data_IF_182057676422
#
_entry.id   IF_182057676422
#
_cell.length_a   1.000
_cell.length_b   1.000
_cell.length_c   1.000
_cell.angle_alpha   90.00
_cell.angle_beta   90.00
_cell.angle_gamma   90.00
#
_symmetry.space_group_name_H-M   'P 1'
#
loop_
_entity.id
_entity.type
_entity.pdbx_description
1 polymer ?
#
# COMPACT_ATOMS: atom_id res chain seq x y z
N UNK A 1 -1.04 -13.62 22.05
CA UNK A 1 -2.80 -13.93 22.45
C UNK A 1 -2.74 -15.07 23.12
N UNK A 2 -3.13 -15.27 24.01
CA UNK A 2 -3.03 -16.29 25.10
C UNK A 2 -5.02 -16.69 25.12
N UNK A 3 -4.78 -18.59 25.07
CA UNK A 3 -5.63 -19.40 24.72
C UNK A 3 -6.24 -19.47 26.40
N UNK A 4 -7.27 -19.36 26.58
CA UNK A 4 -7.75 -19.65 28.48
C UNK A 4 -8.10 -21.09 28.28
N UNK A 5 -8.14 -21.52 27.47
CA UNK A 5 -8.91 -23.13 27.68
C UNK A 5 -7.73 -23.94 27.14
N UNK A 6 -6.52 -23.96 26.78
CA UNK A 6 -5.44 -24.12 26.94
C UNK A 6 -3.83 -23.84 27.80
N UNK A 7 -4.42 -22.83 27.60
CA UNK A 7 -3.61 -21.75 28.74
C UNK A 7 -2.45 -21.78 27.98
N UNK A 8 -1.67 -21.68 27.01
CA UNK A 8 -1.02 -21.71 25.46
C UNK A 8 -0.88 -20.59 24.98
N UNK A 9 0.32 -20.15 24.56
CA UNK A 9 0.14 -19.21 23.85
C UNK A 9 -0.30 -19.13 22.17
N UNK A 10 -1.14 -18.56 21.52
CA UNK A 10 -1.60 -19.42 19.98
C UNK A 10 -0.41 -18.00 19.42
N UNK A 11 -0.22 -17.01 19.07
CA UNK A 11 0.81 -16.27 18.10
C UNK A 11 0.64 -14.81 18.90
N UNK A 12 0.65 -13.80 18.29
CA UNK A 12 1.57 -12.64 17.86
C UNK A 12 -0.12 -11.72 17.10
N UNK A 13 -0.38 -10.40 17.93
CA UNK A 13 -1.56 -9.69 16.49
C UNK A 13 -0.50 -8.15 16.62
N UNK A 14 -0.45 -7.86 15.68
CA UNK A 14 -0.28 -6.47 15.48
C UNK A 14 -0.44 -5.43 15.90
N UNK A 15 -0.24 -4.44 16.73
CA UNK A 15 -0.63 -3.12 17.60
C UNK A 15 -1.42 -2.72 17.28
N UNK A 16 -1.68 -2.39 15.89
CA UNK A 16 -2.56 -1.06 15.47
C UNK A 16 -4.05 -2.28 15.18
N UNK A 17 -3.46 -3.59 15.15
CA UNK A 17 -4.79 -4.41 15.26
C UNK A 17 -5.44 -4.58 16.37
N UNK A 18 -4.45 -4.65 17.76
CA UNK A 18 -5.24 -4.77 18.75
C UNK A 18 -6.18 -3.25 19.01
N UNK A 19 -5.34 -2.10 19.14
CA UNK A 19 -5.95 -0.67 19.13
C UNK A 19 -7.11 -0.53 18.19
N UNK A 20 -7.43 -1.10 16.68
CA UNK A 20 -8.14 -0.35 16.18
C UNK A 20 -9.44 -1.41 16.21
N UNK A 21 -9.14 -2.52 16.37
CA UNK A 21 -9.87 -3.73 16.06
C UNK A 21 -10.30 -4.59 16.85
N UNK A 22 -9.55 -5.01 18.00
CA UNK A 22 -9.51 -5.63 19.00
C UNK A 22 -10.87 -5.18 20.29
N UNK A 23 -11.57 -6.02 20.68
CA UNK A 23 -12.51 -5.51 21.46
C UNK A 23 -13.04 -6.83 21.95
N UNK A 24 -13.35 -6.87 23.54
CA UNK A 24 -14.03 -7.79 23.88
C UNK A 24 -15.22 -8.38 23.58
N UNK A 25 -15.31 -9.83 23.58
CA UNK A 25 -16.54 -9.91 22.69
C UNK A 25 -16.64 -10.53 20.80
N UNK A 26 -15.43 -9.52 20.15
CA UNK A 26 -15.07 -9.56 19.02
C UNK A 26 -14.91 -10.56 18.77
N UNK A 27 -14.12 -11.51 16.91
CA UNK A 27 -13.79 -12.66 17.11
C UNK A 27 -12.51 -12.31 15.53
N UNK A 28 -11.74 -13.41 15.61
CA UNK A 28 -10.51 -12.90 14.94
C UNK A 28 -10.18 -14.25 14.06
N UNK A 29 -9.50 -14.54 13.20
CA UNK A 29 -8.85 -15.81 12.76
C UNK A 29 -7.43 -15.69 12.89
N UNK A 30 -6.56 -16.61 13.76
CA UNK A 30 -5.57 -16.83 13.54
C UNK A 30 -5.11 -18.59 13.45
N UNK A 31 -3.99 -18.79 12.93
CA UNK A 31 -3.68 -20.53 12.67
C UNK A 31 -4.95 -21.42 12.17
N UNK A 32 -5.66 -20.41 10.98
CA UNK A 32 -6.87 -21.47 10.37
C UNK A 32 -8.15 -21.78 11.63
N UNK A 33 -7.79 -20.98 13.07
CA UNK A 33 -9.09 -21.05 13.55
C UNK A 33 -9.08 -19.82 14.13
N UNK A 34 -11.03 -20.12 14.65
CA UNK A 34 -11.64 -18.68 14.65
C UNK A 34 -11.59 -18.20 16.72
N UNK A 35 -11.12 -17.27 16.83
CA UNK A 35 -10.97 -17.14 18.44
C UNK A 35 -11.69 -15.68 18.50
N UNK A 36 -12.58 -15.80 19.57
CA UNK A 36 -13.03 -14.85 20.36
C UNK A 36 -12.12 -14.41 22.12
N UNK A 37 -11.96 -12.62 21.46
CA UNK A 37 -11.54 -11.92 22.35
C UNK A 37 -12.50 -11.64 24.07
N UNK A 38 -11.66 -12.57 24.89
CA UNK A 38 -12.37 -11.99 25.87
C UNK A 38 -12.44 -11.09 26.87
N UNK A 39 -10.73 -10.53 26.72
CA UNK A 39 -10.31 -9.43 27.29
C UNK A 39 -8.62 -8.91 27.10
N UNK A 40 -8.73 -7.83 27.13
CA UNK A 40 -7.11 -7.54 26.67
C UNK A 40 -6.26 -6.61 28.09
N UNK A 41 -5.54 -7.36 28.03
CA UNK A 41 -3.96 -7.20 29.33
C UNK A 41 -3.22 -6.26 28.70
N UNK A 42 -3.43 -4.29 28.70
CA UNK A 42 -2.17 -3.66 28.58
C UNK A 42 -0.79 -3.84 28.90
N UNK A 43 -1.12 -4.14 30.30
CA UNK A 43 -0.22 -4.29 30.98
C UNK A 43 0.95 -5.32 30.76
N UNK A 44 0.15 -6.34 30.52
CA UNK A 44 1.20 -7.79 30.05
C UNK A 44 1.46 -7.75 28.63
N UNK A 45 0.88 -7.00 27.96
CA UNK A 45 0.33 -6.68 26.19
C UNK A 45 -0.19 -8.23 25.73
N UNK A 46 -1.22 -8.54 26.36
CA UNK A 46 -1.78 -9.94 26.08
C UNK A 46 -3.02 -9.91 25.45
N UNK A 47 -3.34 -10.47 25.05
CA UNK A 47 -5.17 -10.70 24.60
C UNK A 47 -5.55 -11.92 24.74
N UNK A 48 -6.54 -12.50 25.60
CA UNK A 48 -7.06 -13.05 25.95
C UNK A 48 -8.05 -13.53 25.54
N UNK A 49 -8.04 -15.03 24.97
CA UNK A 49 -9.04 -15.66 23.94
C UNK A 49 -9.38 -17.07 24.31
N UNK A 50 -10.87 -17.38 23.56
CA UNK A 50 -11.33 -18.87 23.75
C UNK A 50 -11.50 -19.00 22.07
N UNK A 51 -11.54 -20.17 21.97
CA UNK A 51 -11.82 -21.02 20.53
C UNK A 51 -13.25 -20.79 20.27
N UNK A 52 -13.41 -20.63 18.63
CA UNK A 52 -15.18 -20.50 18.51
C UNK A 52 -15.32 -21.88 17.73
N UNK A 53 -16.39 -22.84 18.05
CA UNK A 53 -16.54 -24.09 17.10
C UNK A 53 -17.89 -23.75 16.41
N UNK A 54 -17.81 -22.63 16.26
CA UNK A 54 -19.00 -22.11 14.84
C UNK A 54 -18.68 -21.25 14.62
N UNK A 55 -18.40 -20.42 13.07
CA UNK A 55 -18.22 -20.17 12.10
C UNK A 55 -19.69 -18.98 12.02
N UNK A 56 -20.57 -19.29 12.57
CA UNK A 56 -21.58 -18.04 12.27
C UNK A 56 -21.34 -16.46 12.19
N UNK A 57 -20.20 -16.29 12.62
CA UNK A 57 -20.19 -14.58 13.18
C UNK A 57 -19.55 -14.28 11.79
N UNK A 58 -18.72 -12.47 11.46
CA UNK A 58 -18.50 -12.22 10.46
C UNK A 58 -16.89 -12.29 10.91
N UNK A 59 -16.24 -13.01 9.48
CA UNK A 59 -15.02 -13.31 9.34
C UNK A 59 -13.81 -12.35 9.88
N UNK A 60 -13.34 -11.53 11.06
CA UNK A 60 -12.55 -10.67 10.80
C UNK A 60 -11.65 -10.33 9.85
N UNK A 61 -11.15 -9.48 9.01
CA UNK A 61 -10.44 -9.10 7.91
C UNK A 61 -9.23 -8.67 9.27
N UNK A 62 -8.35 -9.16 9.01
CA UNK A 62 -6.61 -9.55 10.23
C UNK A 62 -6.31 -8.71 8.68
N UNK A 63 -5.71 -7.67 9.31
CA UNK A 63 -4.53 -7.00 8.39
C UNK A 63 -3.26 -7.27 9.43
N UNK A 64 -2.19 -8.08 8.56
CA UNK A 64 -1.40 -8.24 9.20
C UNK A 64 -0.32 -7.06 9.08
N UNK A 65 0.91 -6.56 9.65
CA UNK A 65 2.01 -5.61 9.56
C UNK A 65 1.85 -5.87 8.43
N UNK A 66 1.88 -4.76 7.24
CA UNK A 66 2.50 -4.14 6.11
C UNK A 66 3.73 -4.15 6.48
N UNK A 67 4.65 -4.99 5.28
CA UNK A 67 5.74 -5.45 5.45
C UNK A 67 6.71 -3.94 4.36
N UNK A 68 6.91 -3.42 4.80
CA UNK A 68 8.18 -1.71 4.17
C UNK A 68 8.36 -2.35 3.21
N UNK A 69 8.59 -1.75 2.08
CA UNK A 69 8.78 -1.74 0.66
C UNK A 69 10.18 -0.55 0.90
N UNK A 70 11.58 -1.11 0.95
CA UNK A 70 12.37 -0.06 1.13
C UNK A 70 12.19 0.68 -0.25
N UNK A 71 12.94 1.99 -0.25
CA UNK A 71 13.42 2.37 -1.04
C UNK A 71 13.66 2.65 -2.54
N UNK A 72 15.14 1.76 -2.06
CA UNK A 72 15.73 0.89 -3.12
C UNK A 72 15.05 -0.17 -4.14
N UNK A 73 14.27 -1.25 -3.35
CA UNK A 73 13.42 -2.15 -4.31
C UNK A 73 12.00 -1.00 -5.05
N UNK A 74 11.59 -0.21 -4.40
CA UNK A 74 10.44 0.91 -5.30
C UNK A 74 11.28 1.26 -6.27
N UNK A 75 12.61 1.75 -6.50
CA UNK A 75 13.33 2.48 -7.12
C UNK A 75 13.27 1.59 -8.14
N UNK A 76 13.69 0.18 -8.20
CA UNK A 76 13.89 -1.25 -9.24
C UNK A 76 13.01 -1.17 -10.01
N UNK A 77 11.66 -1.23 -8.80
CA UNK A 77 10.27 -1.32 -9.93
C UNK A 77 10.06 -0.48 -10.66
N UNK A 78 10.66 0.88 -10.62
CA UNK A 78 10.38 2.56 -11.42
C UNK A 78 11.51 2.40 -12.75
N UNK A 79 12.68 1.89 -12.43
CA UNK A 79 13.72 1.64 -13.54
C UNK A 79 13.04 0.67 -14.62
N UNK A 80 12.43 -0.47 -14.22
CA UNK A 80 11.82 -1.51 -14.58
C UNK A 80 10.82 -0.88 -15.57
N UNK A 81 10.12 -0.01 -14.85
CA UNK A 81 8.65 0.08 -16.14
C UNK A 81 9.34 1.07 -16.68
N UNK A 82 10.21 2.15 -16.69
CA UNK A 82 10.89 3.01 -17.43
C UNK A 82 11.66 2.19 -18.37
N UNK A 83 12.78 1.46 -18.61
CA UNK A 83 12.98 0.55 -19.57
C UNK A 83 12.06 -0.43 -20.35
N UNK A 84 10.97 -0.54 -19.51
CA UNK A 84 10.24 -1.53 -20.30
C UNK A 84 9.33 -0.68 -21.29
N UNK A 85 8.75 0.85 -20.50
CA UNK A 85 7.53 1.81 -21.20
C UNK A 85 8.87 2.24 -23.07
N UNK A 86 9.88 2.49 -22.55
CA UNK A 86 10.88 2.60 -23.97
C UNK A 86 10.79 1.97 -24.60
N UNK A 87 11.00 0.83 -24.61
CA UNK A 87 10.64 -0.44 -25.44
C UNK A 87 8.98 -0.72 -26.32
N UNK A 88 8.41 -0.97 -25.55
CA UNK A 88 6.59 -0.69 -25.91
C UNK A 88 6.75 0.48 -26.65
N UNK A 89 7.60 2.03 -26.47
CA UNK A 89 6.71 3.04 -27.23
C UNK A 89 8.29 2.65 -28.70
N UNK A 90 9.13 2.22 -28.56
CA UNK A 90 9.53 1.45 -29.95
C UNK A 90 9.43 0.42 -30.82
N UNK A 91 7.86 0.02 -30.19
CA UNK A 91 7.16 -0.98 -30.71
C UNK A 91 7.87 -2.71 -31.07
N UNK A 92 8.39 -2.83 -29.69
CA UNK A 92 8.87 -3.95 -29.29
C UNK A 92 7.81 -4.64 -28.71
N UNK A 93 7.51 -6.49 -28.87
CA UNK A 93 6.74 -7.25 -28.41
C UNK A 93 6.65 -7.40 -26.95
N UNK A 94 5.45 -8.13 -26.32
CA UNK A 94 5.97 -7.94 -24.34
C UNK A 94 6.60 -9.12 -24.58
N UNK A 95 6.79 -10.77 -24.95
CA UNK A 95 7.76 -11.43 -25.19
C UNK A 95 9.59 -11.01 -24.98
N UNK A 96 9.76 -9.97 -26.12
CA UNK A 96 10.82 -10.23 -26.49
C UNK A 96 11.15 -9.00 -25.46
N UNK A 97 10.39 -7.94 -24.67
CA UNK A 97 10.69 -7.16 -24.02
C UNK A 97 10.89 -8.11 -22.47
N UNK A 98 10.12 -8.91 -22.43
CA UNK A 98 10.61 -9.97 -21.31
C UNK A 98 11.56 -10.61 -20.52
N UNK A 99 12.22 -11.22 -21.99
CA UNK A 99 13.54 -12.28 -22.41
C UNK A 99 14.50 -11.07 -21.74
N UNK A 100 14.57 -9.60 -21.87
CA UNK A 100 15.35 -8.73 -21.62
C UNK A 100 15.70 -8.75 -20.19
N UNK A 101 14.59 -9.02 -19.16
CA UNK A 101 14.42 -8.37 -18.07
C UNK A 101 14.97 -10.42 -17.03
N UNK A 102 15.02 -11.50 -17.69
CA UNK A 102 15.28 -12.71 -17.43
C UNK A 102 16.69 -12.74 -16.48
N UNK A 103 17.72 -12.11 -17.35
CA UNK A 103 19.03 -12.31 -16.59
C UNK A 103 19.22 -11.95 -15.27
N UNK A 104 17.99 -10.69 -15.15
CA UNK A 104 18.06 -9.47 -13.97
C UNK A 104 17.53 -10.24 -12.71
N UNK A 105 16.10 -10.68 -12.87
CA UNK A 105 15.08 -10.97 -12.14
C UNK A 105 14.84 -12.33 -12.28
N UNK A 106 14.52 -13.02 -10.79
CA UNK A 106 14.14 -14.41 -10.62
C UNK A 106 13.05 -14.58 -11.28
N UNK A 107 12.24 -15.44 -12.17
CA UNK A 107 11.02 -15.83 -13.24
C UNK A 107 11.43 -16.61 -14.19
N UNK A 108 10.20 -17.33 -14.35
CA UNK A 108 10.57 -17.79 -15.96
C UNK A 108 9.44 -16.39 -17.31
N UNK A 109 9.85 -16.37 -18.42
CA UNK A 109 9.39 -15.36 -19.46
C UNK A 109 8.26 -15.02 -19.34
N UNK A 110 7.33 -16.33 -18.99
CA UNK A 110 5.36 -16.04 -18.54
C UNK A 110 5.51 -14.97 -17.44
N UNK A 111 5.94 -15.07 -16.55
CA UNK A 111 5.86 -14.42 -15.19
C UNK A 111 6.21 -13.23 -15.07
N UNK A 112 7.40 -12.96 -15.74
CA UNK A 112 8.13 -11.54 -16.53
C UNK A 112 6.90 -11.11 -17.12
N UNK A 113 6.35 -11.68 -18.35
CA UNK A 113 5.12 -11.35 -19.30
C UNK A 113 4.33 -10.28 -18.73
N UNK A 114 4.10 -11.12 -17.70
CA UNK A 114 2.55 -10.58 -17.09
C UNK A 114 2.29 -9.32 -15.43
N UNK A 115 3.77 -9.57 -15.70
CA UNK A 115 4.16 -8.73 -15.02
C UNK A 115 4.36 -6.75 -15.26
N UNK A 116 4.71 -7.32 -17.10
CA UNK A 116 4.93 -5.97 -17.63
C UNK A 116 3.45 -5.81 -18.59
N UNK A 117 2.58 -6.56 -18.41
CA UNK A 117 0.98 -6.23 -18.92
C UNK A 117 0.49 -5.11 -18.96
N UNK A 118 0.48 -4.58 -17.15
CA UNK A 118 0.03 -2.99 -17.08
C UNK A 118 0.97 -2.20 -17.70
N UNK A 119 2.23 -2.12 -17.65
CA UNK A 119 2.93 -1.07 -18.35
C UNK A 119 2.88 -1.20 -19.95
N UNK A 120 2.82 -2.03 -20.59
CA UNK A 120 2.29 -1.91 -22.15
C UNK A 120 1.12 -1.34 -21.93
N UNK A 121 -0.11 -1.70 -21.39
CA UNK A 121 -1.27 -0.93 -21.88
C UNK A 121 -1.19 0.43 -21.28
N UNK A 122 -0.61 0.91 -20.52
CA UNK A 122 -0.17 2.32 -19.95
C UNK A 122 0.05 2.92 -20.63
N UNK A 123 1.20 2.59 -21.59
CA UNK A 123 1.98 3.00 -23.33
C UNK A 123 1.30 3.03 -24.57
N UNK A 124 0.32 2.06 -24.58
CA UNK A 124 -0.76 1.72 -25.04
C UNK A 124 -2.01 2.86 -25.42
N UNK A 125 -2.29 3.38 -24.36
CA UNK A 125 -3.44 4.80 -23.78
C UNK A 125 -2.25 5.75 -23.58
N UNK A 126 -1.63 6.12 -24.24
CA UNK A 126 -0.59 7.13 -24.07
C UNK A 126 -0.71 7.60 -22.57
N UNK A 127 -0.64 7.11 -21.51
CA UNK A 127 -1.04 8.09 -20.48
C UNK A 127 0.80 8.01 -19.92
N UNK A 128 0.81 8.82 -19.13
CA UNK A 128 2.32 9.36 -18.22
C UNK A 128 2.46 8.03 -17.38
N UNK A 129 3.35 7.19 -17.29
CA UNK A 129 3.75 6.12 -16.59
C UNK A 129 5.16 6.89 -15.46
N UNK A 130 4.94 6.35 -14.37
CA UNK A 130 5.71 7.02 -12.99
C UNK A 130 7.02 5.56 -13.40
N UNK A 131 7.72 6.74 -12.78
CA UNK A 131 9.61 5.84 -12.92
C UNK A 131 10.13 5.88 -12.10
N UNK A 132 11.17 5.54 -12.28
CA UNK A 132 12.78 6.03 -11.42
C UNK A 132 12.72 7.43 -11.04
N UNK A 133 12.69 8.25 -12.27
CA UNK A 133 12.70 9.42 -12.29
C UNK A 133 11.49 10.63 -12.48
N UNK A 134 10.41 9.73 -12.51
CA UNK A 134 8.98 10.69 -13.06
C UNK A 134 7.98 10.17 -12.03
N UNK A 135 7.53 11.37 -11.16
CA UNK A 135 6.53 11.60 -10.56
C UNK A 135 5.33 11.38 -11.66
N UNK A 136 4.25 11.17 -11.35
CA UNK A 136 2.83 11.51 -11.95
C UNK A 136 1.94 11.42 -10.80
N UNK A 137 1.44 12.92 -11.59
CA UNK A 137 0.34 13.46 -10.19
C UNK A 137 -1.10 13.37 -11.22
N UNK A 138 -2.04 12.46 -10.67
CA UNK A 138 -3.33 12.56 -11.48
C UNK A 138 -4.12 13.31 -10.33
N UNK A 139 -5.50 13.83 -11.29
CA UNK A 139 -6.57 14.47 -10.58
C UNK A 139 -8.04 14.22 -11.11
N UNK A 140 -9.00 13.48 -10.10
CA UNK A 140 -10.29 13.57 -11.01
C UNK A 140 -11.46 14.27 -9.91
N UNK A 141 -11.88 15.22 -9.84
CA UNK A 141 -13.00 15.79 -9.16
C UNK A 141 -11.75 16.52 -8.02
N UNK A 142 -12.24 15.05 -6.88
CA UNK A 142 -11.56 15.52 -5.30
C UNK A 142 -10.34 14.77 -5.22
N UNK A 143 -10.77 13.74 -5.66
CA UNK A 143 -9.28 13.24 -5.52
C UNK A 143 -8.15 13.33 -6.57
N UNK A 144 -6.72 13.19 -6.00
CA UNK A 144 -5.74 13.23 -6.65
C UNK A 144 -4.70 12.38 -6.21
N UNK A 145 -4.24 11.59 -7.18
CA UNK A 145 -2.97 10.29 -6.66
C UNK A 145 -1.75 11.13 -7.41
N UNK A 146 -0.58 10.65 -6.49
CA UNK A 146 0.72 10.58 -6.68
C UNK A 146 1.43 9.47 -6.96
N UNK A 147 1.53 9.24 -8.03
CA UNK A 147 2.17 8.21 -8.04
C UNK A 147 4.10 8.39 -8.10
N UNK A 148 4.80 8.25 -7.36
CA UNK A 148 6.19 8.06 -7.01
C UNK A 148 6.64 6.76 -6.32
N UNK A 149 7.76 6.45 -7.28
CA UNK A 149 8.48 4.97 -7.08
C UNK A 149 9.29 5.12 -5.66
N UNK A 150 9.21 5.71 -4.24
CA UNK A 150 9.87 5.89 -3.21
C UNK A 150 9.90 4.76 -2.15
N UNK A 151 9.36 4.50 -2.06
CA UNK A 151 9.22 3.45 -1.29
C UNK A 151 8.27 3.73 0.03
N UNK A 152 8.13 2.73 0.75
CA UNK A 152 7.45 3.60 2.32
C UNK A 152 7.49 4.45 2.93
N UNK A 153 8.99 4.35 3.53
CA UNK A 153 9.33 5.70 4.38
C UNK A 153 9.55 7.13 3.71
N UNK A 154 9.98 7.06 2.56
CA UNK A 154 9.95 8.17 1.82
C UNK A 154 8.82 8.90 1.78
N UNK A 155 8.00 8.11 0.80
CA UNK A 155 6.61 8.73 1.14
C UNK A 155 5.44 8.36 1.91
N UNK A 156 5.46 8.05 2.95
CA UNK A 156 5.52 8.67 4.17
C UNK A 156 5.54 9.99 4.80
N UNK A 157 6.81 10.21 4.26
CA UNK A 157 7.92 11.06 5.03
C UNK A 157 6.98 12.54 3.95
N UNK A 158 6.98 12.48 2.79
CA UNK A 158 6.70 12.94 1.96
C UNK A 158 5.05 13.18 2.03
N UNK A 159 4.27 12.18 2.26
CA UNK A 159 3.16 12.54 2.65
C UNK A 159 2.49 13.27 4.04
N UNK A 160 3.13 13.24 5.01
CA UNK A 160 3.12 14.09 6.03
C UNK A 160 3.65 15.80 5.77
N UNK A 161 4.66 15.70 5.37
CA UNK A 161 4.78 17.06 4.48
C UNK A 161 4.04 17.65 4.01
N UNK A 162 3.40 17.05 2.92
CA UNK A 162 2.16 17.36 1.90
C UNK A 162 1.19 17.80 2.57
N UNK A 163 0.58 16.65 3.04
CA UNK A 163 -0.72 16.77 4.05
C UNK A 163 -0.13 18.86 4.71
N UNK A 164 1.08 18.70 5.24
CA UNK A 164 1.03 20.07 6.18
C UNK A 164 1.05 21.11 5.23
N UNK A 165 1.76 21.08 4.01
CA UNK A 165 1.64 21.98 3.16
C UNK A 165 0.12 22.84 2.54
N UNK A 166 -0.78 21.59 2.12
CA UNK A 166 -1.84 21.71 1.96
C UNK A 166 -2.88 21.98 2.78
N UNK A 167 -2.66 21.42 4.40
CA UNK A 167 -3.46 22.10 5.34
C UNK A 167 -3.66 23.08 5.67
N UNK A 168 -1.74 24.18 5.76
CA UNK A 168 -1.29 25.20 5.96
C UNK A 168 -2.31 26.29 4.36
N UNK A 169 -1.96 25.70 2.83
CA UNK A 169 -2.99 26.28 2.53
C UNK A 169 -4.55 26.24 2.10
N UNK A 170 -5.46 25.56 2.71
CA UNK A 170 -6.45 24.96 2.92
C UNK A 170 -7.27 25.68 4.30
N UNK A 171 -6.33 25.71 5.27
CA UNK A 171 -6.90 26.27 6.73
C UNK A 171 -7.61 24.89 7.30
N UNK A 172 -7.65 23.55 6.54
CA UNK A 172 -7.98 22.52 7.06
C UNK A 172 -7.24 21.02 7.05
N UNK A 173 -7.66 20.23 8.05
CA UNK A 173 -6.36 19.10 8.13
C UNK A 173 -6.81 18.17 6.97
N UNK A 174 -5.88 17.94 6.53
CA UNK A 174 -5.89 16.53 5.17
C UNK A 174 -5.02 15.19 5.44
N UNK A 175 -5.86 14.64 5.53
CA UNK A 175 -5.49 13.01 5.39
C UNK A 175 -4.64 12.85 4.06
N UNK A 176 -3.66 11.12 4.36
CA UNK A 176 -3.06 10.95 3.36
C UNK A 176 -2.79 9.52 3.89
N UNK A 177 -3.84 8.81 2.39
CA UNK A 177 -2.92 7.27 2.26
C UNK A 177 -1.97 7.17 2.03
N UNK A 178 -0.76 6.22 1.87
CA UNK A 178 0.22 6.27 1.28
C UNK A 178 0.68 4.81 1.40
N UNK A 179 1.12 4.15 0.23
CA UNK A 179 1.99 3.22 -0.29
C UNK A 179 2.95 3.28 -0.78
N UNK A 180 4.13 1.87 -1.21
CA UNK A 180 5.48 2.01 -1.29
C UNK A 180 5.19 2.94 -2.84
N UNK A 181 4.38 3.29 -3.69
CA UNK A 181 4.74 3.49 -4.95
C UNK A 181 3.68 4.69 -5.36
N UNK A 182 2.64 5.36 -4.34
CA UNK A 182 1.72 6.62 -4.47
C UNK A 182 1.45 6.95 -3.04
N UNK A 183 1.19 8.72 -3.39
CA UNK A 183 0.37 9.13 -1.84
C UNK A 183 -1.18 9.83 -2.59
N UNK A 184 -2.38 9.32 -1.61
CA UNK A 184 -3.39 10.02 -2.37
C UNK A 184 -3.82 11.19 -1.27
N UNK A 185 -3.78 12.12 -1.14
CA UNK A 185 -3.84 12.99 -0.30
C UNK A 185 -5.66 13.10 -0.31
N UNK A 186 -6.29 13.26 1.04
CA UNK A 186 -8.00 13.35 1.02
C UNK A 186 -8.30 14.80 1.46
N UNK A 187 -8.62 15.68 0.09
CA UNK A 187 -8.74 16.99 -0.23
C UNK A 187 -9.85 17.43 0.50
N UNK A 188 -10.20 18.13 1.66
CA UNK A 188 -11.07 18.93 2.18
C UNK A 188 -12.16 19.53 0.94
N UNK A 189 -13.45 19.85 1.13
CA UNK A 189 -14.61 19.76 0.26
C UNK A 189 -14.92 20.56 -0.30
N UNK A 190 -13.85 21.69 -0.48
CA UNK A 190 -13.83 22.88 -1.74
C UNK A 190 -12.43 23.11 -1.79
N UNK A 191 -11.46 22.13 -2.34
CA UNK A 191 -10.48 21.61 -2.66
C UNK A 191 -10.41 21.27 -4.15
N UNK A 192 -9.71 21.56 -5.08
CA UNK A 192 -9.72 20.59 -6.07
C UNK A 192 -8.21 20.02 -6.81
N UNK A 193 -7.76 19.63 -7.73
CA UNK A 193 -6.84 19.17 -8.25
C UNK A 193 -6.09 20.00 -8.21
N UNK A 194 -6.65 21.21 -8.95
CA UNK A 194 -5.03 22.63 -9.16
C UNK A 194 -4.26 23.00 -7.91
N UNK A 195 -5.15 22.44 -6.65
CA UNK A 195 -4.61 23.56 -5.49
C UNK A 195 -3.42 22.37 -4.81
N UNK A 196 -3.81 20.52 -5.13
CA UNK A 196 -2.46 19.89 -4.67
C UNK A 196 -1.27 19.80 -5.74
N UNK A 197 -1.63 20.12 -7.42
CA UNK A 197 -0.49 20.59 -7.88
C UNK A 197 0.17 21.63 -7.95
N UNK A 198 -0.55 22.76 -7.45
CA UNK A 198 0.18 24.19 -6.84
C UNK A 198 1.23 23.96 -5.74
N UNK A 199 0.77 23.01 -5.30
CA UNK A 199 1.84 22.45 -4.06
C UNK A 199 3.41 21.89 -4.49
N UNK A 200 2.97 21.33 -5.43
CA UNK A 200 4.31 20.60 -5.96
C UNK A 200 4.95 20.89 -6.86
N UNK A 201 4.61 21.72 -7.78
CA UNK A 201 4.85 22.97 -8.17
C UNK A 201 6.03 24.09 -7.88
N UNK A 202 5.63 24.28 -6.81
CA UNK A 202 5.85 25.71 -5.60
C UNK A 202 7.36 25.15 -5.07
N UNK A 203 7.18 23.60 -4.80
CA UNK A 203 8.27 22.93 -3.66
C UNK A 203 9.55 22.67 -4.65
#
# INVERSE_FOLDING_TARGET
VYDLSSRETVGTLDEKFVLNFATPGETFIQRGEMWRINDIDDDEARVEVTPIEDPAGEVPSWTGSEIPVPAAVAGEVGEMRGVAAGQFEGSADRPAVAREFLPRYPGDERTVSEALDPVERQVEAGAPLPTDDRIVVEGQGRTVVVDAAFGHEVNETLGRLCSALVGQKTGSSVGMEVDPYRLEPELPGRTGPRHARDVWETT
#
